data_IF_007845738716
#
_entry.id   IF_007845738716
#
_cell.length_a   1.000
_cell.length_b   1.000
_cell.length_c   1.000
_cell.angle_alpha   90.00
_cell.angle_beta   90.00
_cell.angle_gamma   90.00
#
_symmetry.space_group_name_H-M   'P 1'
#
loop_
_entity.id
_entity.type
_entity.pdbx_description
1 polymer ?
#
# COMPACT_ATOMS: atom_id res chain seq x y z
N UNK A 1 0.52 8.80 -24.52
CA UNK A 1 0.38 9.60 -23.35
C UNK A 1 0.33 8.64 -22.09
N UNK A 2 1.09 8.66 -21.37
CA UNK A 2 1.18 7.90 -19.69
C UNK A 2 -0.22 7.92 -19.11
N UNK A 3 -0.68 6.81 -18.89
CA UNK A 3 -1.70 7.07 -18.10
C UNK A 3 -1.45 7.18 -16.27
N UNK A 4 -1.80 7.82 -15.46
CA UNK A 4 -1.26 8.15 -14.25
C UNK A 4 -1.22 6.94 -13.45
N UNK A 5 -0.41 6.78 -12.23
CA UNK A 5 -0.72 5.42 -11.38
C UNK A 5 -1.68 5.90 -10.23
N UNK A 6 -2.52 4.82 -10.40
CA UNK A 6 -3.39 4.90 -9.31
C UNK A 6 -3.19 3.70 -8.38
N UNK A 7 -3.27 4.25 -7.05
CA UNK A 7 -2.87 3.82 -5.58
C UNK A 7 -4.16 3.72 -5.00
N UNK A 8 -4.28 3.04 -3.96
CA UNK A 8 -4.94 2.54 -3.27
C UNK A 8 -4.54 2.96 -1.87
N UNK A 9 -4.55 3.73 -0.76
CA UNK A 9 -4.03 3.93 0.74
C UNK A 9 -4.64 3.67 1.58
N UNK A 10 -4.42 2.45 2.30
CA UNK A 10 -5.26 1.80 3.38
C UNK A 10 -4.89 1.60 4.31
N UNK A 11 -5.48 1.79 5.64
CA UNK A 11 -5.21 1.43 7.00
C UNK A 11 -6.33 0.09 7.48
N UNK A 12 -5.97 -0.99 7.61
CA UNK A 12 -6.36 -2.21 7.62
C UNK A 12 -6.49 -2.44 9.31
N UNK A 13 -7.25 -2.53 10.19
CA UNK A 13 -7.85 -3.30 11.11
C UNK A 13 -8.38 -2.41 12.25
N UNK A 14 -7.72 -2.07 13.62
CA UNK A 14 -8.47 -1.25 14.51
C UNK A 14 -7.73 0.05 14.80
N UNK A 15 -6.34 0.29 14.08
CA UNK A 15 -5.90 1.53 14.21
C UNK A 15 -6.12 2.41 13.30
N UNK A 16 -6.39 3.40 14.51
CA UNK A 16 -6.84 4.67 14.16
C UNK A 16 -5.90 6.27 14.07
N UNK A 17 -4.60 5.82 13.59
CA UNK A 17 -3.63 6.61 13.76
C UNK A 17 -3.12 7.02 11.80
N UNK A 18 -4.36 7.63 11.88
CA UNK A 18 -4.11 7.97 10.15
C UNK A 18 -3.66 9.30 9.71
N UNK A 19 -2.93 9.79 10.46
CA UNK A 19 -2.06 11.04 10.37
C UNK A 19 -0.77 10.84 8.96
N UNK A 20 0.02 9.65 9.33
CA UNK A 20 0.90 9.76 8.46
C UNK A 20 0.43 8.88 6.91
N UNK A 21 -1.11 7.82 7.01
CA UNK A 21 -1.31 8.01 5.65
C UNK A 21 -2.04 9.17 4.92
N UNK A 22 -2.43 9.74 5.77
CA UNK A 22 -2.90 11.02 4.68
C UNK A 22 -1.83 11.83 4.39
N UNK A 23 -0.60 12.31 4.98
CA UNK A 23 0.24 12.34 4.38
C UNK A 23 1.02 12.36 3.31
N UNK A 24 1.50 11.09 3.03
CA UNK A 24 1.54 9.79 1.74
C UNK A 24 0.69 10.52 1.14
N UNK A 25 -0.65 9.73 1.23
CA UNK A 25 -1.67 10.17 -0.17
C UNK A 25 -1.93 11.52 -0.30
N UNK A 26 -1.62 12.73 0.17
CA UNK A 26 -1.28 14.19 -0.21
C UNK A 26 0.02 14.19 -1.13
N UNK A 27 1.17 13.79 -0.88
CA UNK A 27 2.31 13.74 -1.17
C UNK A 27 2.03 12.70 -2.88
N UNK A 28 1.89 12.17 -3.05
CA UNK A 28 1.44 10.70 -3.94
C UNK A 28 0.35 11.76 -5.09
N UNK A 29 -0.55 12.29 -4.58
CA UNK A 29 -1.40 12.95 -5.04
C UNK A 29 -1.00 14.16 -6.13
N UNK A 30 0.06 15.23 -4.86
CA UNK A 30 0.99 16.28 -5.70
C UNK A 30 1.83 15.43 -7.05
N UNK A 31 1.92 14.95 -6.52
CA UNK A 31 3.04 14.33 -7.72
C UNK A 31 2.37 13.59 -8.90
N UNK A 32 0.88 13.47 -8.95
CA UNK A 32 0.12 13.43 -10.29
C UNK A 32 -0.41 12.28 -10.20
N UNK A 33 -0.59 11.38 -9.24
CA UNK A 33 -1.10 10.35 -8.46
C UNK A 33 -2.18 10.60 -8.78
N UNK A 34 -3.31 9.35 -9.06
CA UNK A 34 -4.62 8.68 -8.53
C UNK A 34 -4.62 8.36 -7.64
N UNK A 35 -5.12 8.78 -5.90
CA UNK A 35 -5.01 7.94 -5.17
C UNK A 35 -6.55 8.31 -4.51
N UNK A 36 -6.72 7.15 -4.02
CA UNK A 36 -7.87 6.42 -3.37
C UNK A 36 -7.71 6.00 -2.30
N UNK A 37 -8.13 6.95 -1.01
CA UNK A 37 -8.15 6.85 0.32
C UNK A 37 -9.00 6.15 1.01
N UNK A 38 -9.08 4.88 1.17
CA UNK A 38 -10.14 4.22 2.24
C UNK A 38 -10.63 4.37 3.50
N UNK A 39 -9.94 5.52 3.65
CA UNK A 39 -10.28 5.36 5.24
C UNK A 39 -9.98 4.52 6.59
N UNK A 40 -10.39 4.62 7.70
CA UNK A 40 -9.83 3.68 8.82
C UNK A 40 -10.75 2.04 8.59
N UNK A 41 -10.22 1.66 9.65
CA UNK A 41 -10.85 0.50 9.79
C UNK A 41 -10.90 -0.28 8.81
N UNK A 42 -10.43 -0.32 7.46
CA UNK A 42 -10.57 -1.72 6.72
C UNK A 42 -10.53 -3.14 6.70
N UNK A 43 -11.28 -3.83 6.76
CA UNK A 43 -10.80 -5.23 6.77
C UNK A 43 -9.90 -5.77 5.10
N UNK A 44 -9.21 -6.41 5.17
CA UNK A 44 -8.34 -6.81 4.23
C UNK A 44 -8.94 -7.37 2.61
N UNK A 45 -10.74 -8.14 3.45
CA UNK A 45 -11.47 -8.36 2.10
C UNK A 45 -12.19 -6.71 1.40
N UNK A 46 -11.72 -5.74 2.22
CA UNK A 46 -12.49 -4.43 1.49
C UNK A 46 -11.50 -3.55 0.90
N UNK A 47 -10.38 -3.88 1.23
CA UNK A 47 -9.11 -3.20 0.92
C UNK A 47 -8.82 -4.04 -0.81
N UNK A 48 -8.81 -5.55 -0.83
CA UNK A 48 -8.48 -6.34 -2.28
C UNK A 48 -9.69 -5.54 -2.65
N UNK A 49 -10.67 -5.64 -2.51
CA UNK A 49 -12.05 -5.24 -3.05
C UNK A 49 -11.94 -4.14 -4.13
N UNK A 50 -11.56 -2.81 -2.91
CA UNK A 50 -11.41 -1.75 -3.35
C UNK A 50 -10.29 -1.62 -4.83
N UNK A 51 -9.16 -2.22 -4.40
CA UNK A 51 -8.32 -2.78 -5.11
C UNK A 51 -8.50 -2.68 -6.94
N UNK A 52 -9.58 -3.94 -6.56
CA UNK A 52 -9.84 -4.51 -7.94
C UNK A 52 -10.57 -3.47 -8.46
N UNK A 53 -11.74 -3.11 -8.14
CA UNK A 53 -13.06 -2.05 -8.41
C UNK A 53 -12.24 -1.13 -8.86
N UNK A 54 -11.59 -0.62 -8.12
CA UNK A 54 -10.47 0.98 -8.83
C UNK A 54 -9.46 0.70 -9.57
N UNK A 55 -8.96 -0.94 -10.79
CA UNK A 55 -8.04 -1.02 -11.72
C UNK A 55 -6.77 -0.30 -10.74
N UNK A 56 -6.60 -0.86 -9.65
CA UNK A 56 -5.09 -0.28 -8.81
C UNK A 56 -3.99 -0.48 -9.70
N UNK A 57 -2.95 0.23 -9.57
CA UNK A 57 -1.41 -0.13 -9.85
C UNK A 57 -1.10 -0.95 -8.39
N UNK A 58 -1.25 -0.18 -7.49
CA UNK A 58 -0.42 -0.75 -6.01
C UNK A 58 -1.55 -0.33 -4.91
N UNK A 59 -1.18 -0.82 -3.84
CA UNK A 59 -2.38 -0.75 -2.52
C UNK A 59 -0.34 -0.36 -1.83
N UNK A 60 -0.69 0.61 -0.81
CA UNK A 60 -0.37 0.88 0.02
C UNK A 60 -1.00 0.93 1.22
N UNK A 61 -0.22 0.31 2.39
CA UNK A 61 -0.96 -0.58 3.59
C UNK A 61 0.14 0.47 4.70
N UNK A 62 -0.61 1.79 5.22
CA UNK A 62 -0.18 2.28 6.79
C UNK A 62 -0.62 1.78 7.82
N UNK A 63 0.22 1.00 8.73
CA UNK A 63 -0.18 0.15 9.67
C UNK A 63 1.14 0.72 10.76
N UNK A 64 0.48 0.92 11.86
CA UNK A 64 1.40 1.18 13.23
C UNK A 64 0.70 0.48 14.16
N UNK A 65 -0.17 -0.93 14.09
CA UNK A 65 -0.21 -1.32 15.22
C UNK A 65 0.20 -2.45 15.74
N UNK A 66 1.26 -3.29 14.72
CA UNK A 66 1.70 -4.48 15.36
C UNK A 66 1.09 -5.56 14.77
N UNK A 67 -0.14 -5.07 13.61
CA UNK A 67 -0.68 -6.60 13.08
C UNK A 67 -0.33 -6.30 11.74
N UNK A 68 0.24 -6.01 11.52
CA UNK A 68 1.71 -6.32 9.93
C UNK A 68 1.39 -7.90 9.26
N UNK A 69 1.75 -8.30 10.25
CA UNK A 69 2.06 -9.82 10.17
C UNK A 69 0.60 -10.86 9.96
N UNK A 70 -0.28 -10.32 10.32
CA UNK A 70 -2.09 -10.76 10.16
C UNK A 70 -1.93 -10.21 9.03
N UNK A 71 -2.20 -9.11 9.02
CA UNK A 71 -3.10 -8.08 7.79
C UNK A 71 -2.46 -7.55 6.08
N UNK A 72 -1.16 -8.04 6.43
CA UNK A 72 -0.46 -8.43 4.85
C UNK A 72 -1.07 -8.95 4.54
N UNK A 73 -0.49 -10.49 4.45
CA UNK A 73 -0.61 -11.35 3.90
C UNK A 73 -1.61 -11.80 3.71
N UNK A 74 -2.46 -11.34 4.23
CA UNK A 74 -4.54 -11.62 3.71
C UNK A 74 -4.66 -10.81 2.34
N UNK A 75 -4.19 -9.37 2.69
CA UNK A 75 -4.37 -8.54 1.75
C UNK A 75 -3.33 -9.27 -0.12
N UNK A 76 -2.62 -9.25 0.59
CA UNK A 76 -1.79 -10.30 -0.70
C UNK A 76 -2.37 -11.95 -1.34
N UNK A 77 -2.63 -12.44 -0.51
CA UNK A 77 -3.61 -13.65 -0.57
C UNK A 77 -4.64 -13.17 -1.55
N UNK A 78 -5.09 -12.53 -0.52
CA UNK A 78 -6.96 -11.98 -1.55
C UNK A 78 -6.58 -11.45 -2.84
N UNK A 79 -5.45 -10.34 -2.86
CA UNK A 79 -5.17 -10.40 -4.43
C UNK A 79 -4.89 -11.22 -5.37
N UNK A 80 -4.23 -11.93 -4.85
CA UNK A 80 -3.73 -12.99 -5.55
C UNK A 80 -4.76 -14.35 -6.43
N UNK A 81 -6.18 -14.59 -5.47
CA UNK A 81 -7.08 -15.19 -5.28
C UNK A 81 -7.78 -14.46 -6.75
N UNK A 82 -8.14 -13.17 -6.85
CA UNK A 82 -8.39 -12.41 -7.61
C UNK A 82 -7.74 -12.12 -8.83
N UNK A 83 -6.40 -13.22 -9.04
CA UNK A 83 -5.30 -12.67 -10.38
C UNK A 83 -5.40 -11.60 -10.51
N UNK A 84 -5.17 -10.83 -9.35
CA UNK A 84 -4.29 -9.32 -9.28
C UNK A 84 -2.82 -9.61 -8.74
N UNK A 85 -2.01 -10.43 -8.74
CA UNK A 85 -0.92 -10.16 -8.65
C UNK A 85 0.13 -9.44 -9.00
N UNK A 86 -0.12 -9.02 -10.25
CA UNK A 86 0.65 -7.88 -10.35
C UNK A 86 0.13 -6.19 -9.93
N UNK A 87 -0.54 -6.48 -8.88
CA UNK A 87 -0.88 -5.15 -8.09
C UNK A 87 0.02 -5.13 -7.00
N UNK A 88 0.93 -3.96 -6.87
CA UNK A 88 1.98 -4.06 -6.02
C UNK A 88 1.97 -3.57 -4.85
N UNK A 89 2.54 -4.45 -4.04
CA UNK A 89 2.07 -3.66 -2.14
C UNK A 89 3.23 -3.88 -1.81
N UNK A 90 2.88 -2.18 -1.30
CA UNK A 90 4.04 -1.36 -0.32
C UNK A 90 3.31 -1.17 0.82
N UNK A 91 4.21 -1.12 1.92
CA UNK A 91 3.84 -1.35 3.31
C UNK A 91 4.58 0.16 4.08
N UNK A 92 4.33 1.05 4.97
CA UNK A 92 4.21 1.98 5.70
C UNK A 92 4.37 1.41 7.04
N UNK A 93 5.08 2.04 7.89
CA UNK A 93 5.07 1.13 9.27
C UNK A 93 6.38 1.45 10.29
N UNK A 94 6.06 0.88 11.72
CA UNK A 94 7.54 0.50 12.25
C UNK A 94 7.37 -0.96 12.15
N UNK A 95 8.37 -1.59 11.49
CA UNK A 95 8.40 -2.72 11.23
C UNK A 95 9.76 -3.76 11.52
N UNK A 96 9.45 -4.89 12.63
CA UNK A 96 11.12 -5.27 12.88
C UNK A 96 11.68 -5.49 11.28
N UNK A 97 13.02 -5.88 11.47
CA UNK A 97 13.48 -6.24 10.15
C UNK A 97 13.27 -7.80 10.08
N UNK A 98 13.15 -8.51 10.74
CA UNK A 98 12.66 -9.69 10.64
C UNK A 98 12.03 -10.10 9.31
N UNK A 99 10.64 -9.08 10.39
CA UNK A 99 8.99 -9.18 9.76
C UNK A 99 9.14 -8.67 8.29
N UNK A 100 10.08 -7.47 8.72
CA UNK A 100 10.14 -7.23 6.85
C UNK A 100 10.57 -7.85 6.18
N UNK A 101 12.06 -8.47 6.16
CA UNK A 101 12.02 -10.14 5.70
C UNK A 101 10.57 -10.84 4.92
N UNK A 102 10.34 -11.40 5.94
CA UNK A 102 9.39 -12.55 5.85
C UNK A 102 8.30 -11.60 5.29
N UNK A 103 7.69 -10.50 4.65
CA UNK A 103 6.86 -9.73 4.59
C UNK A 103 7.57 -10.03 2.57
N UNK A 104 8.44 -9.45 2.38
CA UNK A 104 9.12 -8.79 1.56
C UNK A 104 9.13 -10.29 0.77
N UNK A 105 9.22 -11.42 1.10
CA UNK A 105 9.60 -12.83 0.97
C UNK A 105 8.02 -13.43 0.20
N UNK A 106 7.16 -12.97 1.20
CA UNK A 106 5.81 -12.86 1.08
C UNK A 106 4.86 -12.41 -0.31
N UNK A 107 5.80 -11.37 -1.06
CA UNK A 107 4.96 -10.62 -2.09
C UNK A 107 4.82 -9.21 -2.20
N UNK A 108 5.46 -8.35 -0.90
CA UNK A 108 5.33 -6.91 -0.78
C UNK A 108 6.69 -6.57 -1.15
N UNK A 109 6.36 -5.51 -2.22
CA UNK A 109 7.12 -4.93 -2.87
C UNK A 109 8.27 -4.04 -2.23
N UNK A 110 7.86 -3.36 -1.17
CA UNK A 110 8.61 -2.07 -0.59
C UNK A 110 8.35 -2.17 0.78
N UNK A 111 8.71 -1.43 1.83
CA UNK A 111 8.86 -1.35 3.20
C UNK A 111 8.86 0.24 3.53
N UNK A 112 8.63 1.18 4.09
CA UNK A 112 9.12 2.19 4.25
C UNK A 112 8.61 2.72 5.90
N UNK A 113 9.98 3.23 6.63
CA UNK A 113 9.42 3.46 8.04
C UNK A 113 9.23 4.76 7.98
N UNK A 114 8.29 5.12 9.01
CA UNK A 114 8.07 6.46 9.71
C UNK A 114 9.40 7.59 9.34
N UNK A 115 9.14 8.33 8.57
CA UNK A 115 10.37 9.49 8.33
C UNK A 115 10.93 9.44 7.35
N UNK A 116 10.40 8.61 6.63
CA UNK A 116 11.08 8.01 4.90
C UNK A 116 10.76 9.06 4.41
N UNK A 117 11.64 9.95 3.34
CA UNK A 117 10.96 10.97 2.71
C UNK A 117 10.05 10.20 1.66
N UNK A 118 8.86 11.38 1.61
CA UNK A 118 8.20 11.01 0.29
C UNK A 118 8.30 11.11 -1.49
N UNK A 119 9.27 11.81 -0.87
CA UNK A 119 9.82 11.57 -2.21
C UNK A 119 10.29 10.07 -3.04
N UNK A 120 11.21 9.51 -1.71
CA UNK A 120 11.77 8.18 -2.21
C UNK A 120 10.17 7.11 -2.28
N UNK A 121 9.39 7.36 -1.72
CA UNK A 121 7.81 6.58 -2.08
C UNK A 121 7.44 6.63 -3.54
N UNK A 122 7.49 8.11 -3.73
CA UNK A 122 7.38 8.52 -5.68
C UNK A 122 7.92 8.02 -6.49
N UNK A 123 9.50 7.80 -5.78
CA UNK A 123 10.23 7.46 -7.42
C UNK A 123 10.32 6.27 -7.02
N UNK A 124 10.11 4.82 -5.75
CA UNK A 124 9.58 3.90 -6.10
C UNK A 124 8.92 3.51 -6.91
N UNK A 125 7.40 4.23 -6.57
CA UNK A 125 6.33 3.89 -7.55
C UNK A 125 6.41 4.15 -8.88
N UNK A 126 6.88 5.19 -9.42
CA UNK A 126 7.11 5.42 -10.75
C UNK A 126 7.98 4.30 -11.18
N UNK A 127 9.08 3.67 -10.55
CA UNK A 127 10.31 2.77 -11.27
C UNK A 127 9.65 1.34 -11.10
N UNK A 128 8.31 1.26 -10.18
CA UNK A 128 8.26 -0.19 -10.03
C UNK A 128 7.06 -0.65 -11.02
N UNK A 129 5.92 0.25 -10.97
CA UNK A 129 4.58 0.34 -11.86
C UNK A 129 4.90 0.64 -13.45
N UNK A 130 4.66 -0.43 -14.25
CA UNK A 130 4.73 -0.23 -15.52
C UNK A 130 3.52 0.21 -15.92
N UNK A 131 3.60 1.85 -16.48
CA UNK A 131 2.62 2.15 -17.01
C UNK A 131 2.63 2.97 -18.72
N UNK A 132 1.88 2.25 -19.82
CA UNK A 132 2.10 3.04 -20.89
C UNK A 132 0.89 3.54 -21.06
#
# INVERSE_FOLDING_TARGET
>A
MERKIRIVIAKPGLDGHDRGAKIIARALRDAGMEVIYTGLHQTPEQIVETAIQEDADAVGISILSGAHMTLVPRIIEGLRAHEADDVLVVVGGTIPADDAAELIEGGVAAIFTPGAPTGEIVDFLRSAVAVS
#
